data_IF_744277994363
#
_entry.id   IF_744277994363
#
_cell.length_a   1.000
_cell.length_b   1.000
_cell.length_c   1.000
_cell.angle_alpha   90.00
_cell.angle_beta   90.00
_cell.angle_gamma   90.00
#
_symmetry.space_group_name_H-M   'P 1'
#
loop_
_entity.id
_entity.type
_entity.pdbx_description
1 polymer ?
#
# COMPACT_ATOMS: atom_id res chain seq x y z
N UNK A 1 30.62 -33.36 34.44
CA UNK A 1 29.27 -32.92 35.13
C UNK A 1 29.25 -31.32 34.32
N UNK A 2 29.95 -30.61 34.67
CA UNK A 2 29.89 -29.65 34.70
C UNK A 2 29.36 -28.92 33.16
N UNK A 3 30.77 -29.88 32.10
CA UNK A 3 30.56 -29.71 30.01
C UNK A 3 29.12 -29.97 30.07
N UNK A 4 28.80 -31.15 31.10
CA UNK A 4 27.36 -31.87 30.41
C UNK A 4 26.06 -30.84 30.59
N UNK A 5 26.25 -30.37 32.17
CA UNK A 5 25.08 -29.49 32.12
C UNK A 5 24.76 -27.91 31.60
N UNK A 6 26.44 -27.12 30.74
CA UNK A 6 26.67 -26.52 29.93
C UNK A 6 25.96 -26.74 28.64
N UNK A 7 26.32 -27.86 28.28
CA UNK A 7 25.37 -28.23 26.66
C UNK A 7 23.78 -28.20 26.86
N UNK A 8 23.54 -28.69 28.13
CA UNK A 8 22.00 -28.71 28.23
C UNK A 8 21.34 -27.83 28.38
N UNK A 9 22.09 -27.14 28.77
CA UNK A 9 21.50 -25.26 29.16
C UNK A 9 21.79 -24.31 27.51
N UNK A 10 22.98 -24.87 27.23
CA UNK A 10 22.72 -24.16 25.23
C UNK A 10 21.78 -24.74 24.51
N UNK A 11 21.71 -25.88 24.91
CA UNK A 11 20.10 -26.55 23.53
C UNK A 11 18.92 -25.90 24.37
N UNK A 12 18.62 -25.77 25.84
CA UNK A 12 17.33 -25.25 26.69
C UNK A 12 17.92 -23.60 25.43
N UNK A 13 18.22 -22.57 25.95
CA UNK A 13 18.78 -21.95 25.01
C UNK A 13 18.16 -21.44 24.03
N UNK A 14 18.82 -22.61 23.13
CA UNK A 14 18.03 -22.38 22.00
C UNK A 14 17.13 -22.31 21.32
N UNK A 15 15.89 -23.78 22.03
CA UNK A 15 14.79 -24.39 21.85
C UNK A 15 13.92 -22.61 22.42
N UNK A 16 14.58 -21.90 23.30
CA UNK A 16 13.62 -21.11 23.77
C UNK A 16 14.17 -20.09 23.09
N UNK A 17 14.94 -19.73 22.13
CA UNK A 17 15.22 -18.87 21.22
C UNK A 17 14.26 -18.89 19.97
N UNK A 18 14.68 -19.79 19.59
CA UNK A 18 13.69 -20.50 17.94
C UNK A 18 12.11 -20.06 18.60
N UNK A 19 11.57 -20.29 19.85
CA UNK A 19 9.90 -20.18 20.51
C UNK A 19 10.00 -18.92 20.17
N UNK A 20 10.74 -18.38 21.06
CA UNK A 20 10.39 -16.48 20.86
C UNK A 20 10.41 -15.90 19.36
N UNK A 21 11.75 -16.37 18.11
CA UNK A 21 11.35 -15.64 17.42
C UNK A 21 10.61 -16.39 16.44
N UNK A 22 10.03 -17.56 16.71
CA UNK A 22 8.46 -17.72 15.98
C UNK A 22 7.05 -17.28 16.78
N UNK A 23 7.48 -16.95 17.49
CA UNK A 23 6.18 -15.77 18.46
C UNK A 23 6.59 -14.85 17.72
N UNK A 24 7.31 -13.85 18.14
CA UNK A 24 8.00 -12.64 17.70
C UNK A 24 7.26 -12.69 15.75
N UNK A 25 7.42 -13.79 14.85
CA UNK A 25 6.90 -13.69 13.53
C UNK A 25 5.70 -13.91 13.61
N UNK A 26 4.89 -14.29 14.70
CA UNK A 26 3.41 -14.42 13.99
C UNK A 26 3.08 -13.43 14.87
N UNK A 27 3.49 -12.39 15.48
CA UNK A 27 3.02 -11.10 16.35
C UNK A 27 3.05 -10.45 15.28
N UNK A 28 4.51 -10.48 14.18
CA UNK A 28 4.91 -9.47 13.37
C UNK A 28 3.98 -9.49 11.88
N UNK A 29 3.46 -11.12 11.71
CA UNK A 29 2.38 -11.51 10.58
C UNK A 29 1.05 -11.01 11.27
N UNK A 30 0.36 -10.58 12.40
CA UNK A 30 -0.88 -10.27 12.83
C UNK A 30 -0.93 -8.83 12.98
N UNK A 31 0.36 -8.14 13.05
CA UNK A 31 0.29 -6.89 13.29
C UNK A 31 0.06 -6.02 11.61
N UNK A 32 0.47 -6.91 10.81
CA UNK A 32 0.72 -6.92 9.57
C UNK A 32 -0.60 -7.01 9.00
N UNK A 33 -1.23 -8.03 9.18
CA UNK A 33 -2.74 -8.55 8.95
C UNK A 33 -3.53 -7.17 9.26
N UNK A 34 -3.66 -7.01 10.56
CA UNK A 34 -4.51 -5.92 11.18
C UNK A 34 -4.17 -4.16 10.39
N UNK A 35 -2.99 -3.82 10.23
CA UNK A 35 -2.84 -2.81 9.52
C UNK A 35 -3.36 -2.72 8.08
N UNK A 36 -3.59 -4.08 7.45
CA UNK A 36 -3.68 -4.29 5.94
C UNK A 36 -5.31 -4.12 6.38
N UNK A 37 -5.78 -4.68 7.47
CA UNK A 37 -7.34 -4.51 6.95
C UNK A 37 -7.95 -3.27 7.72
N UNK A 38 -6.89 -2.29 8.31
CA UNK A 38 -7.58 -1.12 8.49
C UNK A 38 -7.23 -0.01 7.84
N UNK A 39 -6.51 -0.48 6.92
CA UNK A 39 -6.24 0.54 5.58
C UNK A 39 -7.11 0.38 3.83
N UNK A 40 -7.40 -0.94 4.14
CA UNK A 40 -8.36 -1.33 3.22
C UNK A 40 -9.10 -0.21 2.44
N UNK A 41 -10.32 0.06 3.04
CA UNK A 41 -11.00 1.19 2.56
C UNK A 41 -10.77 2.43 2.85
N UNK A 42 -8.66 2.37 2.58
CA UNK A 42 -8.41 3.79 1.99
C UNK A 42 -7.81 3.58 0.65
N UNK A 43 -7.59 4.86 -0.24
CA UNK A 43 -6.91 4.90 -1.42
C UNK A 43 -6.16 6.20 -1.28
N UNK A 44 -4.73 6.39 -2.29
CA UNK A 44 -4.09 7.17 -2.05
C UNK A 44 -4.08 8.19 -3.44
N UNK A 45 -4.22 8.68 -3.41
CA UNK A 45 -4.16 9.99 -4.30
C UNK A 45 -3.04 10.93 -4.84
N UNK A 46 -2.07 10.87 -5.86
CA UNK A 46 -0.93 11.21 -6.34
C UNK A 46 -1.20 12.37 -7.62
N UNK A 47 0.37 12.99 -7.23
CA UNK A 47 0.23 14.07 -8.08
C UNK A 47 -0.93 15.02 -8.33
N UNK A 48 -1.75 15.34 -6.80
CA UNK A 48 -2.20 16.36 -6.83
C UNK A 48 -1.89 17.49 -6.04
N UNK A 49 -1.70 18.54 -6.83
CA UNK A 49 -1.38 20.13 -6.77
C UNK A 49 -1.41 20.78 -4.62
N UNK A 50 -0.57 20.51 -4.39
CA UNK A 50 -0.73 21.57 -3.21
C UNK A 50 -1.17 22.47 -2.83
N UNK A 51 -2.04 22.91 -2.07
CA UNK A 51 -2.87 24.01 -1.70
C UNK A 51 -2.40 24.66 -0.05
N UNK A 52 -2.55 26.29 0.74
CA UNK A 52 -2.15 26.15 1.91
C UNK A 52 -3.74 26.21 2.27
N UNK A 53 -3.92 25.66 3.51
CA UNK A 53 -4.94 25.47 4.26
C UNK A 53 -6.09 24.62 3.34
N UNK A 54 -5.55 23.55 2.60
CA UNK A 54 -6.83 22.87 1.76
C UNK A 54 -7.78 22.41 2.54
N UNK A 55 -9.05 21.93 1.88
CA UNK A 55 -9.80 20.78 2.39
C UNK A 55 -9.17 19.36 1.41
N UNK A 56 -8.54 18.60 1.91
CA UNK A 56 -8.51 17.30 1.15
C UNK A 56 -9.75 16.36 0.37
N UNK A 57 -10.60 16.66 1.56
CA UNK A 57 -11.84 15.97 1.29
C UNK A 57 -12.53 16.79 -0.20
N UNK A 58 -12.46 17.95 0.23
CA UNK A 58 -13.19 18.48 -1.16
C UNK A 58 -12.47 18.43 -2.18
N UNK A 59 -11.49 18.61 -2.25
CA UNK A 59 -9.93 18.11 -3.44
C UNK A 59 -10.99 16.99 -4.00
N UNK A 60 -10.71 15.95 -3.29
CA UNK A 60 -11.29 14.44 -3.88
C UNK A 60 -12.45 14.54 -4.54
N UNK A 61 -13.55 15.55 -3.71
CA UNK A 61 -14.43 15.31 -4.53
C UNK A 61 -14.36 15.92 -5.76
N UNK A 62 -14.22 17.11 -5.79
CA UNK A 62 -14.05 17.95 -7.26
C UNK A 62 -13.27 16.92 -8.25
N UNK A 63 -11.75 16.18 -7.43
CA UNK A 63 -11.56 15.42 -8.83
C UNK A 63 -12.21 13.79 -9.21
N UNK A 64 -12.90 13.65 -8.33
CA UNK A 64 -13.53 12.36 -8.77
C UNK A 64 -15.25 12.77 -9.88
N UNK A 65 -15.32 14.12 -9.47
CA UNK A 65 -16.51 14.59 -10.92
C UNK A 65 -15.77 14.97 -11.75
N UNK A 66 -14.88 15.82 -11.60
CA UNK A 66 -14.23 16.25 -13.35
C UNK A 66 -13.15 15.40 -13.55
N UNK A 67 -12.59 13.98 -13.47
CA UNK A 67 -12.05 13.40 -13.70
C UNK A 67 -12.19 12.15 -14.13
N UNK A 68 -13.17 12.08 -13.06
CA UNK A 68 -13.52 10.37 -13.22
C UNK A 68 -14.74 9.98 -13.44
N UNK A 69 -15.64 11.48 -14.18
CA UNK A 69 -17.04 11.48 -14.71
C UNK A 69 -18.37 10.80 -13.23
N UNK A 70 -17.62 11.82 -12.01
CA UNK A 70 -18.58 11.00 -11.08
C UNK A 70 -19.70 12.09 -10.46
N UNK A 71 -20.41 12.26 -11.27
CA UNK A 71 -21.24 14.05 -10.77
C UNK A 71 -21.60 14.07 -9.62
N UNK A 72 -22.04 12.32 -8.84
CA UNK A 72 -22.62 12.45 -7.94
C UNK A 72 -21.84 12.30 -6.43
N UNK A 73 -20.46 12.54 -6.79
CA UNK A 73 -19.32 11.92 -5.68
C UNK A 73 -19.71 12.64 -4.34
N UNK A 74 -20.15 13.72 -3.81
CA UNK A 74 -20.40 14.13 -3.18
C UNK A 74 -21.16 14.14 -1.90
N UNK A 75 -22.37 13.45 -2.99
CA UNK A 75 -23.90 13.14 -2.13
C UNK A 75 -24.22 11.55 -2.08
N UNK A 76 -23.00 10.95 -3.25
CA UNK A 76 -23.07 8.96 -3.18
C UNK A 76 -22.28 8.88 -2.52
N UNK A 77 -21.51 8.99 -1.69
CA UNK A 77 -19.96 8.92 -1.19
C UNK A 77 -19.71 9.66 -0.12
N UNK A 78 -19.22 8.67 0.94
CA UNK A 78 -19.05 9.30 1.96
C UNK A 78 -17.66 9.39 2.58
N UNK A 79 -16.66 10.28 2.57
CA UNK A 79 -15.37 10.18 2.73
C UNK A 79 -14.96 10.36 4.44
N UNK A 80 -14.86 9.57 5.54
CA UNK A 80 -14.34 9.42 6.87
C UNK A 80 -13.56 10.53 7.06
N UNK A 81 -12.22 10.30 6.19
CA UNK A 81 -11.48 11.19 6.78
C UNK A 81 -9.86 11.39 5.24
N UNK A 82 -9.43 12.52 5.31
CA UNK A 82 -8.97 12.62 4.04
C UNK A 82 -7.58 13.54 4.22
N UNK A 83 -6.43 13.68 4.00
CA UNK A 83 -4.86 14.34 4.53
C UNK A 83 -4.09 13.87 3.68
N UNK A 84 -2.98 14.61 3.61
CA UNK A 84 -1.93 14.96 3.46
C UNK A 84 -1.23 13.78 3.93
N UNK A 85 0.05 12.83 3.31
CA UNK A 85 0.82 11.64 3.70
C UNK A 85 2.05 12.34 3.97
N UNK A 86 2.85 12.23 4.76
CA UNK A 86 4.37 12.37 5.01
C UNK A 86 4.84 14.22 5.34
N UNK A 87 5.86 14.01 5.69
CA UNK A 87 6.08 15.74 6.34
C UNK A 87 6.21 16.45 5.16
N UNK A 88 5.61 17.83 5.21
CA UNK A 88 5.60 19.16 3.78
C UNK A 88 7.35 18.98 3.94
N UNK A 89 7.36 19.55 2.94
CA UNK A 89 9.11 19.81 1.91
C UNK A 89 9.30 20.89 1.39
N UNK A 90 10.24 22.08 1.84
CA UNK A 90 10.11 23.29 0.84
C UNK A 90 10.60 23.08 -0.43
N UNK A 91 10.43 23.57 -1.26
CA UNK A 91 10.86 23.56 -2.85
C UNK A 91 9.89 22.77 -3.73
N UNK A 92 10.81 23.00 -5.04
CA UNK A 92 10.03 22.20 -6.16
C UNK A 92 10.38 20.64 -6.29
N UNK A 93 9.33 20.38 -5.20
CA UNK A 93 9.27 18.67 -4.80
C UNK A 93 7.94 18.28 -5.57
N UNK A 94 7.85 17.18 -5.61
CA UNK A 94 6.43 16.43 -5.87
C UNK A 94 5.75 16.42 -5.05
N UNK A 95 4.61 16.71 -5.23
CA UNK A 95 3.26 17.08 -4.22
C UNK A 95 3.07 15.66 -2.99
N UNK A 96 2.31 15.56 -1.82
CA UNK A 96 2.12 14.75 -1.39
C UNK A 96 1.08 13.79 -1.47
N UNK A 97 1.06 12.68 -1.59
CA UNK A 97 -0.59 12.46 -2.08
C UNK A 97 -1.33 12.07 -0.58
N UNK A 98 -2.83 12.40 -1.37
CA UNK A 98 -4.16 12.39 -0.02
C UNK A 98 -3.79 11.08 0.07
N UNK A 99 -4.05 11.00 1.49
CA UNK A 99 -5.35 9.38 1.71
C UNK A 99 -6.48 9.57 2.20
N UNK A 100 -7.31 9.17 1.67
CA UNK A 100 -8.18 9.35 1.86
C UNK A 100 -9.05 7.89 2.21
N UNK A 101 -10.16 7.80 3.39
CA UNK A 101 -10.97 6.51 4.32
C UNK A 101 -12.22 6.83 3.79
N UNK A 102 -12.61 5.76 2.83
CA UNK A 102 -13.94 6.23 2.60
C UNK A 102 -14.77 4.80 3.36
N UNK A 103 -16.11 5.56 3.56
CA UNK A 103 -16.95 4.94 4.58
C UNK A 103 -17.28 3.47 3.85
N UNK A 104 -17.40 3.20 2.28
CA UNK A 104 -17.65 2.18 2.03
C UNK A 104 -17.08 1.48 0.96
N UNK A 105 -16.85 0.31 1.34
CA UNK A 105 -15.45 -0.11 0.80
C UNK A 105 -15.99 -0.58 -1.02
N UNK A 106 -17.25 -0.91 -1.28
CA UNK A 106 -17.80 -0.76 -2.85
C UNK A 106 -17.46 0.66 -3.39
N UNK A 107 -17.58 1.85 -2.99
CA UNK A 107 -17.80 3.11 -3.41
C UNK A 107 -16.26 3.11 -3.52
N UNK A 108 -15.51 3.00 -2.65
CA UNK A 108 -13.50 2.90 -2.72
C UNK A 108 -13.15 1.92 -3.91
N UNK A 109 -14.19 0.78 -4.12
CA UNK A 109 -13.74 -0.02 -5.22
C UNK A 109 -14.63 0.83 -6.54
N UNK A 110 -15.21 1.40 -6.83
CA UNK A 110 -15.64 2.17 -7.63
C UNK A 110 -15.15 3.14 -8.70
N UNK A 111 -14.38 3.87 -7.40
CA UNK A 111 -13.09 5.00 -7.59
C UNK A 111 -11.78 3.89 -8.22
N UNK A 112 -11.45 2.90 -7.42
CA UNK A 112 -10.49 2.23 -8.50
C UNK A 112 -10.67 1.76 -9.55
N UNK A 113 -11.69 1.35 -9.80
CA UNK A 113 -11.86 0.86 -11.44
C UNK A 113 -12.32 2.24 -12.26
N UNK A 114 -12.58 3.21 -11.91
CA UNK A 114 -12.53 4.21 -12.76
C UNK A 114 -11.50 5.00 -13.02
N UNK A 115 -10.61 4.76 -12.15
CA UNK A 115 -8.73 5.58 -11.82
C UNK A 115 -8.00 5.20 -13.34
N UNK A 116 -8.58 4.17 -14.23
CA UNK A 116 -7.83 4.21 -15.56
C UNK A 116 -8.80 5.49 -16.67
N UNK A 117 -9.72 6.00 -16.00
CA UNK A 117 -9.87 7.29 -16.71
C UNK A 117 -8.69 8.89 -16.42
N UNK A 118 -8.02 8.38 -15.69
CA UNK A 118 -6.83 9.09 -15.42
C UNK A 118 -5.34 9.05 -16.69
N UNK A 119 -6.07 7.99 -17.32
CA UNK A 119 -4.99 7.68 -18.12
C UNK A 119 -4.26 8.39 -19.04
N UNK A 120 -2.58 9.08 -19.32
CA UNK A 120 -2.27 10.29 -19.91
C UNK A 120 -2.24 11.62 -19.15
N UNK A 121 -2.37 11.49 -17.91
CA UNK A 121 -2.40 12.07 -16.69
C UNK A 121 -1.76 12.02 -15.99
N UNK A 122 -1.21 12.97 -14.98
CA UNK A 122 0.01 12.94 -14.02
C UNK A 122 -0.91 12.28 -12.96
N UNK A 123 -1.95 12.31 -12.94
CA UNK A 123 -2.46 12.10 -11.39
C UNK A 123 -2.75 10.14 -11.22
N UNK A 124 -2.67 9.65 -10.07
CA UNK A 124 -2.05 8.43 -10.07
C UNK A 124 -3.57 8.05 -8.61
N UNK A 125 -4.23 6.99 -9.14
CA UNK A 125 -5.00 6.72 -7.68
C UNK A 125 -4.42 4.94 -7.36
N UNK A 126 -4.44 4.66 -5.98
CA UNK A 126 -3.69 3.16 -5.76
C UNK A 126 -4.08 3.28 -4.57
N UNK A 127 -4.14 2.01 -4.25
CA UNK A 127 -4.59 1.40 -2.65
C UNK A 127 -3.66 1.76 -1.38
N UNK A 128 -4.09 1.76 -0.58
CA UNK A 128 -3.13 2.04 1.19
C UNK A 128 -2.43 0.11 1.20
N UNK A 129 -1.19 -0.01 1.29
CA UNK A 129 -0.67 -1.08 2.29
C UNK A 129 -0.04 -0.58 3.05
N UNK A 130 0.20 -1.26 4.23
CA UNK A 130 1.18 -1.44 5.24
C UNK A 130 2.78 -1.24 4.62
N UNK A 131 3.70 -0.52 5.13
CA UNK A 131 4.85 -0.39 4.97
C UNK A 131 5.52 -1.19 4.61
N UNK A 132 5.44 -2.30 5.17
CA UNK A 132 6.02 -3.68 5.35
C UNK A 132 5.99 -4.40 3.98
N UNK A 133 4.31 -4.07 3.48
CA UNK A 133 3.99 -4.71 2.20
C UNK A 133 4.78 -3.80 1.14
N UNK A 134 4.37 -2.74 1.37
CA UNK A 134 4.93 -1.87 0.35
C UNK A 134 6.28 -1.49 -0.17
N UNK A 135 7.15 -2.41 1.07
CA UNK A 135 8.71 -2.24 0.86
C UNK A 135 8.92 -3.65 -0.23
N UNK A 136 8.09 -4.69 0.06
CA UNK A 136 8.28 -5.68 -0.83
C UNK A 136 7.75 -5.15 -2.35
N UNK A 137 6.36 -4.48 -2.30
CA UNK A 137 6.09 -4.20 -3.49
C UNK A 137 6.77 -3.26 -4.69
N UNK A 138 7.71 -2.24 -3.51
CA UNK A 138 8.89 -1.44 -3.92
C UNK A 138 10.13 -2.48 -5.42
N UNK A 139 10.34 -3.46 -4.25
CA UNK A 139 11.52 -4.28 -5.02
C UNK A 139 10.72 -4.87 -6.44
N UNK A 140 9.59 -5.02 -6.77
CA UNK A 140 8.57 -5.58 -7.28
C UNK A 140 8.46 -4.79 -8.72
N UNK A 141 8.50 -3.28 -8.51
CA UNK A 141 7.87 -2.04 -9.31
C UNK A 141 8.81 -2.16 -10.49
N UNK A 142 10.42 -2.10 -10.79
CA UNK A 142 11.46 -2.72 -11.78
C UNK A 142 10.75 -3.83 -12.64
N UNK A 143 10.67 -4.55 -12.23
CA UNK A 143 10.38 -5.77 -12.84
C UNK A 143 9.36 -6.11 -13.54
N UNK A 144 8.07 -5.10 -12.48
CA UNK A 144 6.25 -5.14 -13.14
C UNK A 144 6.91 -4.25 -14.27
N UNK A 145 7.59 -3.03 -14.18
CA UNK A 145 7.61 -1.87 -15.40
C UNK A 145 8.11 -2.68 -16.87
N UNK A 146 9.28 -3.44 -16.57
CA UNK A 146 10.09 -4.07 -18.12
C UNK A 146 9.34 -4.92 -18.46
N UNK A 147 8.14 -6.56 -17.10
CA UNK A 147 7.21 -6.94 -17.98
C UNK A 147 6.25 -6.16 -18.73
N UNK A 148 5.63 -5.00 -18.18
CA UNK A 148 4.56 -4.12 -18.88
C UNK A 148 5.13 -3.97 -19.89
N UNK A 149 6.43 -2.93 -20.38
CA UNK A 149 6.80 -2.41 -21.07
C UNK A 149 7.32 -3.65 -22.44
N UNK A 150 7.25 -4.98 -22.08
CA UNK A 150 7.63 -6.12 -23.45
C UNK A 150 6.19 -7.04 -23.62
N UNK A 151 5.16 -6.12 -22.98
CA UNK A 151 3.69 -6.49 -23.16
C UNK A 151 2.93 -7.62 -23.23
N UNK A 152 3.73 -8.26 -21.60
CA UNK A 152 3.24 -9.34 -20.70
C UNK A 152 1.91 -9.06 -20.21
N UNK A 153 1.43 -10.07 -19.65
CA UNK A 153 0.22 -10.13 -19.14
C UNK A 153 0.84 -9.50 -17.67
N UNK A 154 0.75 -8.93 -16.66
CA UNK A 154 1.49 -8.62 -15.57
C UNK A 154 0.05 -8.75 -14.29
N UNK A 155 0.03 -8.89 -13.35
CA UNK A 155 -0.68 -8.89 -12.23
C UNK A 155 -0.14 -8.26 -10.65
N UNK A 156 -0.52 -7.76 -10.03
CA UNK A 156 0.37 -7.63 -8.75
C UNK A 156 -0.90 -7.50 -7.44
N UNK A 157 -0.89 -8.75 -6.66
CA UNK A 157 -1.72 -9.09 -5.31
C UNK A 157 -1.06 -8.88 -4.35
N UNK A 158 -1.62 -8.09 -3.26
CA UNK A 158 -0.73 -7.46 -2.36
C UNK A 158 0.77 -7.33 -2.35
N UNK A 159 1.70 -8.47 -2.02
CA UNK A 159 2.86 -8.39 -2.10
C UNK A 159 3.66 -9.49 -2.85
N UNK A 160 2.63 -10.14 -4.02
CA UNK A 160 2.72 -11.07 -5.00
C UNK A 160 3.02 -10.26 -6.78
N UNK A 161 3.92 -10.36 -7.03
CA UNK A 161 4.02 -10.06 -8.68
C UNK A 161 4.32 -11.10 -9.47
N UNK A 162 2.80 -11.66 -10.33
CA UNK A 162 2.64 -12.46 -11.21
C UNK A 162 2.70 -11.95 -13.05
N UNK A 163 3.78 -12.37 -13.55
CA UNK A 163 4.03 -12.35 -14.67
C UNK A 163 3.61 -13.31 -15.70
N UNK A 164 2.80 -13.47 -17.09
CA UNK A 164 2.03 -14.74 -17.42
C UNK A 164 1.72 -15.60 -16.82
N UNK A 165 0.96 -14.98 -15.63
CA UNK A 165 0.19 -15.86 -14.42
C UNK A 165 1.32 -16.90 -13.88
N UNK A 166 2.66 -16.59 -14.09
CA UNK A 166 3.51 -17.31 -13.27
C UNK A 166 4.11 -16.35 -12.07
N UNK A 167 4.11 -16.43 -10.37
CA UNK A 167 4.89 -16.11 -9.42
C UNK A 167 6.04 -15.34 -10.13
N UNK A 168 6.33 -14.05 -9.68
CA UNK A 168 7.63 -13.78 -9.67
C UNK A 168 8.49 -14.03 -8.59
N UNK A 169 9.51 -14.39 -8.10
CA UNK A 169 10.38 -15.03 -7.80
C UNK A 169 11.68 -14.06 -7.58
N UNK A 170 11.59 -12.95 -6.72
CA UNK A 170 13.07 -11.98 -6.89
C UNK A 170 13.86 -12.70 -6.33
N UNK A 171 14.89 -12.99 -7.13
CA UNK A 171 15.96 -13.42 -6.86
C UNK A 171 16.89 -12.87 -5.94
N UNK A 172 17.36 -13.42 -4.48
CA UNK A 172 17.70 -12.89 -3.00
C UNK A 172 19.03 -12.84 -3.88
N UNK A 173 19.91 -11.70 -4.14
CA UNK A 173 21.06 -11.29 -3.76
C UNK A 173 21.80 -11.44 -2.14
#
# INVERSE_FOLDING_TARGET
EEMVKRKETERENYSRIKELEDSNRRLQDSVVDLKARSMRDNLLFHNIDEAEEEDCTEVIYSLLEEKLDMPEARSSMKIDRAHRVGRKRDGRRKPRAIVAKFNFFPDREKIRFNAKKLRGTKIGISEQFPEEIEKVRQTLYPEMRRAKAAKQRVRLVRDKLYINNVEFIPHNN
#
